data_IF_513501946155
#
_entry.id   IF_513501946155
#
_cell.length_a   1.000
_cell.length_b   1.000
_cell.length_c   1.000
_cell.angle_alpha   90.00
_cell.angle_beta   90.00
_cell.angle_gamma   90.00
#
_symmetry.space_group_name_H-M   'P 1'
#
loop_
_entity.id
_entity.type
_entity.pdbx_description
1 polymer ?
#
# COMPACT_ATOMS: atom_id res chain seq x y z
N UNK A 1 -11.71 13.49 8.60
CA UNK A 1 -10.73 13.10 8.53
C UNK A 1 -11.31 11.72 8.62
N UNK A 2 -11.52 10.81 7.95
CA UNK A 2 -11.77 9.90 7.74
C UNK A 2 -11.03 8.77 7.38
N UNK A 3 -10.41 8.41 8.04
CA UNK A 3 -9.43 7.15 7.60
C UNK A 3 -10.38 5.89 8.57
N UNK A 4 -9.95 5.00 8.56
CA UNK A 4 -10.04 4.06 9.64
C UNK A 4 -9.20 3.19 9.66
N UNK A 5 -8.52 2.13 10.67
CA UNK A 5 -8.10 0.82 10.57
C UNK A 5 -8.59 -0.13 10.34
N UNK A 6 -8.00 -1.61 9.57
CA UNK A 6 -8.19 -2.28 9.17
C UNK A 6 -7.27 -3.31 9.49
N UNK A 7 -7.65 -4.54 10.01
CA UNK A 7 -7.09 -5.44 11.16
C UNK A 7 -6.67 -6.49 9.73
N UNK A 8 -5.09 -7.39 10.30
CA UNK A 8 -4.86 -8.59 8.77
C UNK A 8 -5.66 -9.20 8.95
N UNK A 9 -6.55 -9.98 9.77
CA UNK A 9 -7.30 -10.66 9.20
C UNK A 9 -8.79 -10.37 8.42
N UNK A 10 -9.01 -8.36 8.41
CA UNK A 10 -9.94 -8.36 7.80
C UNK A 10 -9.23 -8.38 6.36
N UNK A 11 -8.78 -8.12 6.02
CA UNK A 11 -7.31 -7.47 5.03
C UNK A 11 -7.30 -8.59 4.08
N UNK A 12 -6.72 -10.18 5.18
CA UNK A 12 -6.64 -11.17 4.23
C UNK A 12 -8.15 -11.65 3.52
N UNK A 13 -9.27 -11.62 4.23
CA UNK A 13 -10.06 -11.76 3.38
C UNK A 13 -10.79 -11.08 2.43
N UNK A 14 -9.77 -9.97 1.91
CA UNK A 14 -10.26 -9.10 1.06
C UNK A 14 -9.66 -8.99 -0.05
N UNK A 15 -8.27 -9.58 0.24
CA UNK A 15 -6.98 -9.55 -1.14
C UNK A 15 -7.37 -9.68 -2.17
N UNK A 16 -8.21 -10.48 -3.04
CA UNK A 16 -8.73 -10.56 -3.94
C UNK A 16 -10.06 -9.84 -4.54
N UNK A 17 -10.48 -8.76 -3.85
CA UNK A 17 -11.59 -7.51 -4.29
C UNK A 17 -11.06 -6.42 -5.34
N UNK A 18 -11.80 -6.72 -6.27
CA UNK A 18 -10.82 -5.87 -7.45
C UNK A 18 -10.93 -4.37 -7.33
N UNK A 19 -11.63 -3.46 -6.01
CA UNK A 19 -11.70 -2.83 -5.96
C UNK A 19 -11.34 -2.06 -4.78
N UNK A 20 -10.12 -3.36 -4.26
CA UNK A 20 -9.41 -2.43 -3.53
C UNK A 20 -8.06 -2.27 -3.97
N UNK A 21 -7.29 -1.34 -3.66
CA UNK A 21 -5.54 -1.40 -3.71
C UNK A 21 -5.43 -1.13 -2.35
N UNK A 22 -4.14 -1.94 -2.51
CA UNK A 22 -3.24 -1.67 -1.30
C UNK A 22 -1.83 -1.36 -1.75
N UNK A 23 -1.37 -0.35 -0.91
CA UNK A 23 -0.54 0.82 -1.22
C UNK A 23 0.71 0.30 -0.04
N UNK A 24 1.68 -0.31 -0.71
CA UNK A 24 3.37 -0.20 0.54
C UNK A 24 3.48 1.02 0.40
N UNK A 25 3.74 1.86 1.54
CA UNK A 25 5.01 3.40 2.05
C UNK A 25 5.87 3.24 2.75
N UNK A 26 6.66 1.68 2.87
CA UNK A 26 7.40 1.51 3.41
C UNK A 26 8.86 2.16 3.10
N UNK A 27 9.72 2.67 4.26
CA UNK A 27 10.61 3.42 3.52
C UNK A 27 11.77 2.68 3.41
N UNK A 28 11.63 1.49 4.00
CA UNK A 28 12.97 0.69 3.38
C UNK A 28 12.11 -0.31 2.65
N UNK A 29 11.48 -0.37 1.61
CA UNK A 29 11.32 -1.18 0.78
C UNK A 29 12.11 -1.83 -0.35
N UNK A 30 13.05 -0.73 -0.57
CA UNK A 30 14.32 -1.66 -1.72
C UNK A 30 14.82 -2.90 -0.57
N UNK A 31 15.44 -2.75 0.65
CA UNK A 31 15.38 -3.67 0.99
C UNK A 31 14.85 -5.13 1.41
N UNK A 32 13.73 -5.16 1.09
CA UNK A 32 12.78 -6.05 1.04
C UNK A 32 12.79 -7.08 -0.07
N UNK A 33 12.72 -8.39 0.05
CA UNK A 33 12.21 -8.92 -1.48
C UNK A 33 11.01 -9.58 -1.35
N UNK A 34 9.94 -8.99 -0.11
CA UNK A 34 8.41 -9.50 0.21
C UNK A 34 7.62 -8.42 -0.03
N UNK A 35 6.25 -8.29 -0.54
CA UNK A 35 5.67 -7.73 -0.29
C UNK A 35 4.00 -7.86 0.01
N UNK A 36 3.33 -7.13 0.87
CA UNK A 36 1.66 -7.84 0.74
C UNK A 36 1.12 -8.05 -0.87
N UNK A 37 0.57 -9.51 -0.65
CA UNK A 37 0.15 -10.11 -2.29
C UNK A 37 -0.68 -8.29 -2.66
N UNK A 38 -0.50 -8.30 -4.11
CA UNK A 38 -1.39 -7.18 -5.07
C UNK A 38 -0.77 -6.01 -4.83
N UNK A 39 0.14 -5.30 -3.63
CA UNK A 39 0.59 -3.96 -3.10
C UNK A 39 1.24 -3.50 -3.88
N UNK A 40 0.84 -2.29 -4.16
CA UNK A 40 1.61 -0.93 -5.03
C UNK A 40 2.19 -0.65 -4.89
N UNK A 41 3.76 -0.10 -4.97
CA UNK A 41 4.51 0.31 -4.38
C UNK A 41 4.09 2.15 -4.65
N UNK A 42 4.12 2.70 -3.89
CA UNK A 42 4.21 4.51 -3.77
C UNK A 42 4.87 5.25 -2.75
N UNK A 43 5.52 5.79 -3.18
CA UNK A 43 6.23 7.14 -2.47
C UNK A 43 5.62 8.46 -1.96
N UNK A 44 6.22 8.06 -0.58
CA UNK A 44 5.09 9.08 0.18
C UNK A 44 5.00 10.37 -0.01
N UNK A 45 6.61 10.65 -0.03
CA UNK A 45 6.77 12.12 -0.46
C UNK A 45 5.99 12.37 -1.70
N UNK A 46 6.11 11.85 -2.32
CA UNK A 46 4.90 11.98 -3.74
C UNK A 46 3.56 11.70 -3.74
N UNK A 47 3.02 12.19 -3.15
CA UNK A 47 1.73 11.86 -2.80
C UNK A 47 1.15 12.20 -3.36
N UNK A 48 0.88 13.71 -3.65
CA UNK A 48 -0.25 14.67 -4.45
C UNK A 48 0.60 14.43 -5.85
N UNK A 49 1.08 13.20 -6.47
CA UNK A 49 1.14 12.79 -7.50
C UNK A 49 0.68 11.78 -8.08
N UNK A 50 0.93 10.54 -7.21
CA UNK A 50 0.04 9.34 -7.23
C UNK A 50 -1.11 9.27 -7.08
N UNK A 51 -2.10 9.63 -6.18
CA UNK A 51 -3.29 10.14 -5.75
C UNK A 51 -4.05 10.02 -6.63
N UNK A 52 -3.69 10.87 -7.67
CA UNK A 52 -4.34 11.14 -9.05
C UNK A 52 -4.31 10.12 -9.80
N UNK A 53 -4.12 8.87 -9.90
CA UNK A 53 -3.94 7.56 -10.25
C UNK A 53 -5.04 6.47 -10.12
N UNK A 54 -5.26 7.10 -8.52
CA UNK A 54 -6.98 6.51 -7.83
C UNK A 54 -7.78 7.05 -7.68
N UNK A 55 -9.17 6.11 -8.48
CA UNK A 55 -10.43 6.59 -8.44
C UNK A 55 -10.68 7.13 -6.65
N UNK A 56 -11.48 7.91 -6.59
CA UNK A 56 -11.55 8.60 -5.25
C UNK A 56 -12.66 7.69 -4.08
N UNK A 57 -13.49 6.90 -5.73
CA UNK A 57 -14.38 5.85 -4.86
C UNK A 57 -13.89 4.16 -4.53
N UNK A 58 -12.81 4.35 -5.01
CA UNK A 58 -12.14 3.10 -4.43
C UNK A 58 -11.61 2.82 -2.86
N UNK A 59 -11.34 1.50 -2.74
CA UNK A 59 -10.89 1.24 -1.01
C UNK A 59 -9.18 1.16 -1.19
N UNK A 60 -9.46 2.33 -0.20
CA UNK A 60 -7.28 2.22 -0.38
C UNK A 60 -6.88 1.57 1.09
N UNK A 61 -5.86 0.89 1.26
CA UNK A 61 -5.30 0.39 2.45
C UNK A 61 -3.59 0.70 1.92
N UNK A 62 -3.43 1.78 3.09
CA UNK A 62 -1.54 1.84 3.04
C UNK A 62 -1.28 0.94 4.19
N UNK A 63 0.20 0.61 4.13
CA UNK A 63 0.56 0.12 5.27
C UNK A 63 2.48 0.65 5.03
N UNK A 64 2.64 1.04 6.68
CA UNK A 64 4.45 1.26 5.87
C UNK A 64 4.92 0.41 6.83
N UNK A 65 6.50 0.63 7.47
CA UNK A 65 6.55 -0.61 8.01
C UNK A 65 7.01 -0.66 9.72
N UNK A 66 6.66 0.57 9.97
CA UNK A 66 6.84 0.76 11.42
C UNK A 66 5.50 0.05 12.40
N UNK A 67 5.49 0.04 13.28
CA UNK A 67 4.63 -0.48 14.39
C UNK A 67 3.77 0.55 14.35
N UNK A 68 4.50 1.68 14.23
CA UNK A 68 3.87 3.53 15.00
C UNK A 68 2.68 3.74 13.65
N UNK A 69 3.02 3.47 12.27
CA UNK A 69 2.52 3.24 11.31
C UNK A 69 2.19 4.53 10.68
N UNK A 70 3.20 5.70 11.34
CA UNK A 70 3.78 7.23 11.22
C UNK A 70 3.22 7.60 9.77
N UNK A 71 3.66 7.28 8.90
CA UNK A 71 3.44 7.46 7.61
C UNK A 71 2.31 7.09 6.59
N UNK A 72 1.81 6.16 7.13
CA UNK A 72 0.49 5.24 6.88
C UNK A 72 -0.09 6.00 7.08
N UNK A 73 -0.46 6.57 8.52
CA UNK A 73 -1.37 7.76 9.27
C UNK A 73 -1.10 9.07 8.47
N UNK A 74 -0.55 9.33 8.62
CA UNK A 74 0.35 11.08 7.69
C UNK A 74 -0.46 10.82 6.28
N UNK A 75 -0.22 9.96 5.04
CA UNK A 75 -0.79 9.39 3.89
C UNK A 75 -2.25 9.48 4.08
N UNK A 76 -2.91 8.88 5.15
CA UNK A 76 -4.30 9.11 4.85
C UNK A 76 -5.20 9.63 5.30
N UNK A 77 -4.27 11.07 6.01
CA UNK A 77 -4.97 12.22 6.20
C UNK A 77 -4.94 12.91 5.11
N UNK A 78 -4.16 12.70 4.28
CA UNK A 78 -3.89 13.81 2.74
C UNK A 78 -4.66 12.55 1.80
N UNK A 79 -4.68 11.57 1.81
CA UNK A 79 -5.92 11.59 1.05
C UNK A 79 -7.39 11.39 1.38
N UNK A 80 -7.55 11.27 2.99
CA UNK A 80 -9.06 11.83 3.04
C UNK A 80 -9.47 13.40 3.04
N UNK A 81 -8.29 13.78 3.17
CA UNK A 81 -8.40 15.84 2.48
C UNK A 81 -9.19 15.86 1.52
N UNK A 82 -8.53 14.87 0.50
CA UNK A 82 -8.36 15.15 -0.71
C UNK A 82 -9.36 14.71 -1.84
N UNK A 83 -10.63 13.47 -0.46
CA UNK A 83 -11.61 13.32 -1.06
C UNK A 83 -11.88 12.15 -1.38
N UNK A 84 -10.71 11.09 -0.49
CA UNK A 84 -10.89 9.90 -0.85
C UNK A 84 -11.58 9.17 0.46
N UNK A 85 -12.72 8.70 0.25
CA UNK A 85 -13.90 8.34 0.99
C UNK A 85 -13.84 7.12 1.55
N UNK A 86 -12.48 6.05 1.49
CA UNK A 86 -12.53 4.48 1.85
C UNK A 86 -11.22 4.43 1.80
N UNK A 87 -10.41 5.30 3.25
CA UNK A 87 -9.14 5.21 3.45
C UNK A 87 -9.18 4.45 4.79
N UNK A 88 -7.93 3.20 4.53
CA UNK A 88 -8.18 2.52 5.65
C UNK A 88 -6.28 1.81 6.11
N UNK A 89 -6.10 2.36 7.17
CA UNK A 89 -4.32 1.91 7.33
C UNK A 89 -4.15 0.38 8.23
N UNK A 90 -3.41 -0.55 7.89
CA UNK A 90 -3.44 -1.48 7.72
C UNK A 90 -2.64 -1.56 9.52
N UNK A 91 -3.34 -2.10 10.53
CA UNK A 91 -2.51 -2.13 12.38
C UNK A 91 -1.62 -2.99 12.37
N UNK A 92 -0.42 -2.31 12.70
CA UNK A 92 0.36 -2.87 13.05
C UNK A 92 1.69 -3.36 11.44
N UNK A 93 1.26 -2.44 10.05
CA UNK A 93 1.81 -2.45 9.59
C UNK A 93 2.49 -3.73 8.65
N UNK A 94 3.55 -3.54 8.18
CA UNK A 94 4.30 -4.63 7.62
C UNK A 94 4.28 -5.92 8.71
N UNK A 95 5.12 -5.37 9.76
CA UNK A 95 5.68 -6.30 10.69
C UNK A 95 4.66 -7.49 11.27
N UNK A 96 3.22 -7.27 11.38
CA UNK A 96 2.24 -8.22 11.31
C UNK A 96 1.77 -8.97 10.51
N UNK A 97 2.16 -8.09 9.38
CA UNK A 97 1.80 -9.29 8.19
C UNK A 97 2.94 -10.37 8.09
N UNK A 98 3.88 -9.87 8.23
CA UNK A 98 4.88 -11.03 7.71
C UNK A 98 5.61 -11.64 8.94
N UNK A 99 4.73 -11.49 10.45
CA UNK A 99 5.44 -12.48 11.23
C UNK A 99 3.75 -13.38 11.36
N UNK A 100 2.64 -13.29 10.89
CA UNK A 100 1.91 -13.97 10.76
C UNK A 100 1.39 -14.65 9.35
N UNK A 101 2.64 -14.94 8.58
CA UNK A 101 2.74 -15.25 7.40
C UNK A 101 1.69 -15.49 6.49
N UNK A 102 0.88 -14.13 6.33
CA UNK A 102 -0.20 -14.30 5.32
C UNK A 102 0.50 -13.96 4.05
N UNK A 103 -0.79 -13.80 3.21
CA UNK A 103 -0.47 -13.63 1.63
C UNK A 103 0.68 -13.17 1.56
N UNK A 104 1.98 -12.97 0.72
CA UNK A 104 2.96 -12.01 0.03
C UNK A 104 3.08 -12.30 -1.10
N UNK A 105 3.69 -11.42 -1.58
CA UNK A 105 4.47 -12.07 -3.01
C UNK A 105 5.94 -11.14 -3.16
N UNK A 106 6.79 -11.85 -4.06
CA UNK A 106 7.83 -10.99 -4.15
C UNK A 106 7.81 -9.58 -5.03
N UNK A 107 8.47 -8.92 -4.74
CA UNK A 107 8.79 -6.98 -5.14
C UNK A 107 9.38 -7.35 -6.16
N UNK A 108 8.73 -6.87 -7.59
CA UNK A 108 10.02 -7.01 -8.70
C UNK A 108 11.03 -5.40 -8.30
N UNK A 109 12.25 -6.27 -8.64
CA UNK A 109 13.53 -5.49 -8.19
C UNK A 109 14.01 -4.62 -9.15
N UNK A 110 13.27 -4.73 -10.36
CA UNK A 110 13.74 -3.73 -11.43
C UNK A 110 13.58 -2.09 -11.49
N UNK A 111 14.24 -1.63 -11.49
CA UNK A 111 14.10 -0.20 -12.03
C UNK A 111 12.98 0.25 -12.63
N UNK A 112 12.61 -0.42 -13.31
CA UNK A 112 11.49 0.00 -13.84
C UNK A 112 9.91 -0.49 -13.59
N UNK A 113 9.98 -0.96 -12.61
CA UNK A 113 9.20 -2.05 -11.92
C UNK A 113 7.86 -0.82 -11.20
N UNK A 114 8.43 0.25 -11.24
CA UNK A 114 7.65 1.23 -10.98
C UNK A 114 7.29 2.14 -11.72
N UNK A 115 6.11 1.82 -12.83
CA UNK A 115 6.15 2.35 -13.54
C UNK A 115 7.00 1.98 -14.89
N UNK A 116 7.40 1.12 -15.09
CA UNK A 116 8.05 1.16 -16.22
C UNK A 116 8.28 0.05 -16.28
N UNK A 117 8.30 -0.04 -16.97
CA UNK A 117 8.67 -1.47 -17.15
C UNK A 117 9.12 -1.75 -18.02
N UNK A 118 8.95 -2.04 -19.07
CA UNK A 118 10.36 -2.64 -19.48
C UNK A 118 9.67 -3.69 -20.11
N UNK A 119 9.81 -3.07 -20.28
CA UNK A 119 9.87 -3.67 -20.76
C UNK A 119 10.00 -4.35 -21.11
N UNK A 120 9.93 -4.31 -20.96
CA UNK A 120 9.68 -4.28 -21.25
C UNK A 120 9.66 -5.21 -21.49
N UNK A 121 9.57 -5.37 -22.07
CA UNK A 121 9.46 -5.39 -22.01
C UNK A 121 9.52 -6.42 -21.98
N UNK A 122 9.67 -5.96 -21.79
CA UNK A 122 10.13 -6.52 -21.81
C UNK A 122 9.28 -6.93 -22.07
N UNK A 123 9.82 -7.09 -21.87
CA UNK A 123 9.89 -7.18 -21.37
C UNK A 123 9.41 -7.13 -21.75
#
# INVERSE_FOLDING_TARGET
MAFRHITKEDLTSRLEDPQLFIIDLRSNWENSTLKIRRARRETPEDTNLWLADYPKKSEIVLYCSSPGEKDSLRIAEILSAAGFENVSVLSGGWAVWETAGLPMEKRISDPLSKGVVPNVGKP
#
